data_IF_851500075491
#
_entry.id   IF_851500075491
#
_cell.length_a   1.000
_cell.length_b   1.000
_cell.length_c   1.000
_cell.angle_alpha   90.00
_cell.angle_beta   90.00
_cell.angle_gamma   90.00
#
_symmetry.space_group_name_H-M   'P 1'
#
loop_
_entity.id
_entity.type
_entity.pdbx_description
1 polymer ?
#
# COMPACT_ATOMS: atom_id res chain seq x y z
N UNK A 1 -1.53 18.44 -12.45
CA UNK A 1 -0.73 17.30 -12.69
C UNK A 1 0.65 17.93 -11.48
N UNK A 2 1.07 18.82 -11.31
CA UNK A 2 2.14 18.37 -10.00
C UNK A 2 1.32 18.49 -8.64
N UNK A 3 0.37 19.00 -8.87
CA UNK A 3 -0.33 18.67 -7.38
C UNK A 3 -0.97 17.25 -7.55
N UNK A 4 -1.67 16.93 -8.57
CA UNK A 4 -1.97 15.63 -8.40
C UNK A 4 -1.15 14.43 -7.65
N UNK A 5 -0.16 14.71 -8.54
CA UNK A 5 1.43 13.75 -8.01
C UNK A 5 1.70 13.96 -6.67
N UNK A 6 1.82 15.16 -5.99
CA UNK A 6 1.82 15.33 -4.86
C UNK A 6 0.99 14.49 -3.96
N UNK A 7 -0.48 14.53 -3.99
CA UNK A 7 -1.40 14.08 -3.46
C UNK A 7 -1.00 12.32 -3.73
N UNK A 8 -0.78 11.68 -5.25
CA UNK A 8 -0.31 10.52 -4.81
C UNK A 8 0.85 10.05 -4.16
N UNK A 9 1.73 10.95 -3.99
CA UNK A 9 3.37 10.59 -3.07
C UNK A 9 2.61 10.45 -1.27
N UNK A 10 1.77 11.18 -1.13
CA UNK A 10 0.78 11.43 0.21
C UNK A 10 0.09 10.18 0.34
N UNK A 11 -0.56 9.11 -0.22
CA UNK A 11 -1.50 8.58 -0.05
C UNK A 11 -0.40 7.44 0.87
N UNK A 12 -0.91 7.16 1.95
CA UNK A 12 -1.31 6.02 2.77
C UNK A 12 -1.81 5.02 2.92
N UNK A 13 -1.34 3.81 2.53
CA UNK A 13 -2.24 2.56 2.92
C UNK A 13 -1.67 1.77 3.75
N UNK A 14 -2.49 0.89 4.83
CA UNK A 14 -2.46 0.03 5.43
C UNK A 14 -2.67 -1.48 5.36
N UNK A 15 -1.69 -2.37 4.82
CA UNK A 15 -1.97 -3.73 4.77
C UNK A 15 -1.89 -4.45 5.81
N UNK A 16 -2.23 -5.44 6.05
CA UNK A 16 -2.85 -6.72 7.31
C UNK A 16 -3.07 -7.82 6.60
N UNK A 17 -1.97 -8.46 7.75
CA UNK A 17 -2.46 -10.22 7.63
C UNK A 17 -2.77 -10.68 8.99
N UNK A 18 -2.81 -12.21 9.55
CA UNK A 18 -2.67 -12.41 10.58
C UNK A 18 -3.82 -12.27 11.43
N UNK A 19 -5.16 -11.65 11.23
CA UNK A 19 -6.24 -10.92 11.93
C UNK A 19 -5.74 -9.61 12.43
N UNK A 20 -4.72 -8.62 11.59
CA UNK A 20 -4.20 -7.42 12.35
C UNK A 20 -3.25 -7.48 13.17
N UNK A 21 -2.81 -8.43 13.39
CA UNK A 21 -1.17 -9.30 13.98
C UNK A 21 -0.16 -8.67 13.22
N UNK A 22 0.11 -8.12 12.30
CA UNK A 22 1.07 -7.50 11.64
C UNK A 22 -0.06 -6.29 10.32
N UNK A 23 0.71 -5.28 10.40
CA UNK A 23 0.47 -4.19 9.57
C UNK A 23 1.22 -3.78 8.94
N UNK A 24 0.95 -3.24 7.93
CA UNK A 24 2.38 -2.65 6.91
C UNK A 24 1.63 -1.66 5.94
N UNK A 25 2.74 -0.09 6.63
CA UNK A 25 2.67 1.38 5.95
C UNK A 25 3.07 1.19 4.63
N UNK A 26 2.63 1.06 3.88
CA UNK A 26 3.01 1.94 2.65
C UNK A 26 2.51 3.48 1.81
N UNK A 27 3.88 4.45 1.23
CA UNK A 27 3.26 5.76 1.05
C UNK A 27 3.37 5.44 -0.40
N UNK A 28 2.69 6.64 -0.77
CA UNK A 28 2.16 6.55 -2.53
C UNK A 28 3.54 5.91 -3.65
N UNK A 29 5.01 5.95 -3.23
CA UNK A 29 6.19 5.61 -3.65
C UNK A 29 5.81 4.10 -3.46
N UNK A 30 5.20 3.28 -2.41
CA UNK A 30 5.59 2.03 -2.33
C UNK A 30 6.14 1.24 -1.18
N UNK A 31 7.25 2.40 -0.40
CA UNK A 31 7.93 2.38 0.33
C UNK A 31 7.35 2.01 1.89
N UNK A 32 8.16 1.03 2.48
CA UNK A 32 7.35 1.20 3.60
C UNK A 32 7.55 1.61 4.89
N UNK A 33 7.10 2.46 5.29
CA UNK A 33 7.18 3.68 6.19
C UNK A 33 7.06 3.07 7.56
N UNK A 34 5.99 2.53 8.14
CA UNK A 34 5.48 1.55 8.85
C UNK A 34 5.49 0.32 9.30
N UNK A 35 5.94 -0.67 9.96
CA UNK A 35 5.55 -1.84 10.27
C UNK A 35 5.21 -2.13 11.43
N UNK A 36 4.32 -2.64 12.19
CA UNK A 36 3.59 -2.78 13.47
C UNK A 36 3.02 -4.52 13.62
N UNK A 37 3.75 -4.97 14.63
CA UNK A 37 3.46 -6.92 15.15
C UNK A 37 2.92 -6.96 16.42
N UNK A 38 1.83 -7.24 16.37
CA UNK A 38 1.51 -7.61 17.47
C UNK A 38 1.87 -8.88 18.49
N UNK A 39 2.04 -8.30 20.25
CA UNK A 39 2.64 -9.60 21.11
C UNK A 39 2.35 -10.99 20.92
N UNK A 40 1.53 -11.16 19.93
CA UNK A 40 0.97 -12.50 20.10
C UNK A 40 1.86 -13.03 18.75
N UNK A 41 1.96 -12.35 17.74
CA UNK A 41 2.96 -12.78 16.19
C UNK A 41 4.53 -12.80 16.74
N UNK A 42 4.41 -11.83 17.57
CA UNK A 42 6.10 -12.52 17.98
C UNK A 42 6.57 -13.24 18.76
N UNK A 43 5.81 -13.90 19.38
CA UNK A 43 5.68 -15.42 19.77
C UNK A 43 5.69 -16.66 18.86
N UNK A 44 5.83 -16.26 17.49
CA UNK A 44 5.49 -17.78 16.45
C UNK A 44 7.03 -17.69 15.92
N UNK A 45 7.01 -18.98 15.09
CA UNK A 45 7.93 -19.39 14.47
C UNK A 45 8.44 -18.01 13.39
N UNK A 46 9.93 -17.98 13.47
CA UNK A 46 10.51 -16.93 12.52
C UNK A 46 10.00 -16.91 11.07
N UNK A 47 10.01 -18.17 10.50
CA UNK A 47 9.36 -18.53 8.84
C UNK A 47 7.62 -17.91 9.27
N UNK A 48 6.31 -18.29 9.94
CA UNK A 48 5.20 -17.64 10.07
C UNK A 48 5.19 -16.25 10.20
N UNK A 49 6.25 -15.54 11.00
CA UNK A 49 6.57 -13.96 11.11
C UNK A 49 6.50 -13.24 9.67
N UNK A 50 7.73 -13.94 9.43
CA UNK A 50 8.44 -13.72 7.63
C UNK A 50 6.99 -14.10 6.80
N UNK A 51 6.62 -14.76 6.53
CA UNK A 51 5.13 -14.71 5.77
C UNK A 51 4.00 -13.97 6.08
N UNK A 52 3.25 -13.61 7.36
CA UNK A 52 2.68 -13.04 7.53
C UNK A 52 3.08 -11.32 7.22
N UNK A 53 4.60 -10.83 7.37
CA UNK A 53 5.01 -9.56 7.02
C UNK A 53 4.69 -9.63 5.72
N UNK A 54 5.43 -10.74 4.80
CA UNK A 54 4.95 -10.63 3.11
C UNK A 54 3.68 -10.77 2.99
N UNK A 55 2.91 -10.87 3.74
CA UNK A 55 1.40 -11.11 3.23
C UNK A 55 0.70 -9.84 3.44
N UNK A 56 1.08 -9.20 4.86
CA UNK A 56 0.66 -7.70 5.30
C UNK A 56 1.16 -6.89 3.76
N UNK A 57 2.38 -6.87 3.97
CA UNK A 57 3.09 -6.20 2.29
C UNK A 57 2.31 -6.50 0.87
N UNK A 58 1.84 -7.50 0.30
CA UNK A 58 1.33 -7.39 -0.74
C UNK A 58 -0.09 -7.28 -0.36
N UNK A 59 -0.93 -7.05 0.57
CA UNK A 59 -2.07 -6.71 0.38
C UNK A 59 -1.87 -5.16 0.63
N UNK A 60 -0.80 -4.37 1.18
CA UNK A 60 -0.65 -3.17 1.37
C UNK A 60 -0.67 -3.07 -0.38
N UNK A 61 0.20 -3.67 -0.91
CA UNK A 61 0.93 -2.86 -2.16
C UNK A 61 -0.61 -3.11 -3.04
N UNK A 62 -1.20 -3.95 -2.81
CA UNK A 62 -2.88 -3.99 -3.89
C UNK A 62 -3.53 -2.99 -3.51
N UNK A 63 -3.98 -2.62 -2.34
CA UNK A 63 -4.38 -0.98 -1.88
C UNK A 63 -3.84 -0.20 -2.44
N UNK A 64 -3.08 0.06 -2.41
CA UNK A 64 -1.77 1.29 -3.07
C UNK A 64 -2.15 1.18 -4.30
N UNK A 65 -2.44 0.45 -5.35
CA UNK A 65 -2.55 0.52 -6.89
C UNK A 65 -4.18 0.99 -6.98
N UNK A 66 -4.76 0.10 -6.05
CA UNK A 66 -6.75 0.82 -6.08
C UNK A 66 -6.29 2.01 -6.09
N UNK A 67 -5.59 2.63 -4.45
CA UNK A 67 -5.85 4.39 -4.54
C UNK A 67 -5.24 5.01 -5.58
N UNK A 68 -3.83 4.69 -5.87
CA UNK A 68 -3.47 5.36 -6.96
C UNK A 68 -4.29 5.25 -8.58
N UNK A 69 -4.71 4.25 -8.48
CA UNK A 69 -5.94 4.29 -9.60
C UNK A 69 -7.16 5.18 -9.74
N UNK A 70 -7.40 5.63 -8.67
CA UNK A 70 -8.76 6.02 -8.08
C UNK A 70 -8.33 7.34 -7.93
N UNK A 71 -7.27 7.95 -8.00
CA UNK A 71 -6.67 9.43 -7.68
C UNK A 71 -6.64 10.00 -9.08
N UNK A 72 -6.12 8.89 -10.00
CA UNK A 72 -5.61 9.08 -11.23
C UNK A 72 -7.11 9.08 -11.85
N UNK A 73 -7.98 8.32 -11.58
CA UNK A 73 -8.88 8.57 -12.44
C UNK A 73 -10.02 10.10 -12.06
N UNK A 74 -9.87 10.26 -10.83
CA UNK A 74 -10.15 11.83 -9.90
C UNK A 74 -9.10 12.61 -11.16
N UNK A 75 -8.28 12.60 -10.69
CA UNK A 75 -7.36 13.69 -11.68
C UNK A 75 -7.84 14.14 -13.30
N UNK A 76 -8.09 12.41 -13.84
CA UNK A 76 -8.38 12.76 -15.09
C UNK A 76 -10.13 13.02 -15.59
N UNK A 77 -10.43 13.55 -14.78
CA UNK A 77 -12.17 13.64 -14.49
C UNK A 77 -12.76 12.18 -15.53
N UNK A 78 -12.76 11.42 -14.69
CA UNK A 78 -13.11 10.03 -15.27
C UNK A 78 -13.00 9.55 -16.50
N UNK A 79 -12.44 10.40 -17.37
CA UNK A 79 -11.78 9.99 -18.47
C UNK A 79 -10.26 9.29 -18.32
N UNK A 80 -10.37 8.02 -17.84
CA UNK A 80 -8.17 7.39 -17.54
C UNK A 80 -8.34 7.30 -18.91
N UNK A 81 -7.14 7.88 -19.42
CA UNK A 81 -6.79 7.50 -20.84
C UNK A 81 -6.20 5.96 -20.73
N UNK A 82 -7.29 4.80 -21.90
CA UNK A 82 -5.96 3.72 -21.30
C UNK A 82 -5.45 3.47 -22.21
N UNK A 83 -4.03 3.01 -21.42
CA UNK A 83 -2.46 2.71 -21.95
C UNK A 83 -1.34 4.24 -21.54
N UNK A 84 -1.84 5.49 -20.80
CA UNK A 84 -1.34 6.50 -20.72
C UNK A 84 -0.46 6.19 -19.53
N UNK A 85 0.73 6.37 -19.37
CA UNK A 85 1.56 5.56 -18.69
C UNK A 85 1.96 7.03 -17.71
N UNK A 86 1.29 6.97 -16.45
CA UNK A 86 1.35 8.28 -15.92
C UNK A 86 2.88 8.44 -15.01
N UNK A 87 4.05 9.32 -15.66
CA UNK A 87 5.05 10.13 -14.80
C UNK A 87 5.14 9.47 -13.64
N UNK A 88 5.34 8.46 -13.07
CA UNK A 88 5.31 8.89 -11.56
C UNK A 88 6.44 9.43 -10.77
#
# INVERSE_FOLDING_TARGET
MKESQEKIKQIEVIGVSGGDAVKVTLNGEGEMINLELSDEVTKEEKGIIVDLIRAAHSNAKHQLKSKTSDEISKATGGFGIPGFKWPL
#
